data_IF_195217087948
#
_entry.id   IF_195217087948
#
_cell.length_a   1.000
_cell.length_b   1.000
_cell.length_c   1.000
_cell.angle_alpha   90.00
_cell.angle_beta   90.00
_cell.angle_gamma   90.00
#
_symmetry.space_group_name_H-M   'P 1'
#
loop_
_entity.id
_entity.type
_entity.pdbx_description
1 polymer ?
#
# COMPACT_ATOMS: atom_id res chain seq x y z
N UNK A 1 11.80 -17.44 -7.17
CA UNK A 1 11.33 -16.20 -7.84
C UNK A 1 9.88 -16.46 -8.67
N UNK A 2 9.45 -15.04 -9.00
CA UNK A 2 8.19 -15.00 -9.28
C UNK A 2 7.85 -14.72 -10.62
N UNK A 3 7.46 -14.94 -11.53
CA UNK A 3 6.73 -14.84 -13.07
C UNK A 3 5.12 -13.92 -12.83
N UNK A 4 5.24 -12.55 -12.87
CA UNK A 4 3.91 -12.17 -13.19
C UNK A 4 3.26 -12.23 -14.42
N UNK A 5 2.34 -12.48 -15.01
CA UNK A 5 1.54 -12.65 -16.23
C UNK A 5 0.29 -12.23 -16.32
N UNK A 6 -0.34 -12.15 -17.28
CA UNK A 6 -1.68 -12.54 -18.01
C UNK A 6 -2.09 -13.81 -18.13
N UNK A 7 -3.62 -14.42 -18.11
CA UNK A 7 -3.65 -15.38 -18.78
C UNK A 7 -3.55 -15.94 -19.91
N UNK A 8 -3.81 -14.95 -20.90
CA UNK A 8 -3.79 -14.41 -22.24
C UNK A 8 -2.57 -15.02 -23.07
N UNK A 9 -0.89 -14.82 -22.03
CA UNK A 9 0.07 -15.38 -22.84
C UNK A 9 0.41 -16.07 -22.09
N UNK A 10 -0.03 -17.06 -21.62
CA UNK A 10 0.60 -17.96 -20.61
C UNK A 10 0.81 -19.02 -21.55
N UNK A 11 0.43 -19.61 -22.46
CA UNK A 11 0.85 -20.61 -23.58
C UNK A 11 1.97 -20.14 -24.75
N UNK A 12 1.94 -18.93 -24.97
CA UNK A 12 2.91 -18.17 -25.62
C UNK A 12 4.06 -17.47 -25.21
N UNK A 13 3.84 -17.58 -23.99
CA UNK A 13 5.16 -16.62 -23.19
C UNK A 13 5.84 -17.39 -21.98
N UNK A 14 4.80 -17.61 -21.28
CA UNK A 14 5.60 -18.84 -19.88
C UNK A 14 5.45 -20.35 -20.43
N UNK A 15 4.62 -20.48 -21.21
CA UNK A 15 5.25 -22.22 -21.73
C UNK A 15 6.58 -22.29 -22.55
N UNK A 16 6.88 -21.29 -22.98
CA UNK A 16 8.55 -21.00 -23.95
C UNK A 16 9.16 -20.91 -23.08
N UNK A 17 9.15 -19.97 -21.93
CA UNK A 17 10.07 -19.58 -21.04
C UNK A 17 10.58 -21.33 -20.52
N UNK A 18 9.84 -21.62 -19.58
CA UNK A 18 9.85 -23.00 -19.04
C UNK A 18 10.36 -23.95 -20.14
N UNK A 19 9.90 -23.74 -21.34
CA UNK A 19 10.58 -25.56 -22.22
C UNK A 19 11.67 -25.01 -22.76
N UNK A 20 12.05 -23.45 -22.52
CA UNK A 20 13.42 -23.36 -22.77
C UNK A 20 14.29 -23.21 -21.55
N UNK A 21 14.16 -22.74 -20.84
CA UNK A 21 14.75 -23.21 -18.95
C UNK A 21 15.39 -24.56 -18.78
N UNK A 22 14.03 -25.47 -18.91
CA UNK A 22 14.45 -26.58 -18.79
C UNK A 22 15.21 -27.45 -19.54
N UNK A 23 15.33 -26.92 -20.66
CA UNK A 23 16.30 -27.42 -21.85
C UNK A 23 17.48 -26.93 -21.99
N UNK A 24 17.68 -25.52 -22.17
CA UNK A 24 19.12 -25.46 -22.16
C UNK A 24 20.03 -24.97 -20.76
N UNK A 25 19.22 -24.34 -19.67
CA UNK A 25 19.70 -24.26 -18.68
C UNK A 25 20.06 -25.16 -17.76
N UNK A 26 21.02 -25.93 -17.20
CA UNK A 26 21.38 -26.75 -16.39
C UNK A 26 22.69 -26.24 -15.40
N UNK A 27 22.29 -27.07 -14.34
CA UNK A 27 23.22 -27.25 -12.75
C UNK A 27 24.36 -27.99 -13.46
N UNK A 28 25.51 -27.45 -12.26
CA UNK A 28 27.25 -28.47 -12.74
C UNK A 28 26.87 -29.64 -12.85
N UNK A 29 25.66 -30.74 -12.09
CA UNK A 29 25.49 -31.60 -12.48
C UNK A 29 24.81 -31.95 -13.65
N UNK A 30 24.55 -31.05 -14.86
CA UNK A 30 23.66 -31.46 -15.91
C UNK A 30 22.34 -31.26 -15.34
N UNK A 31 21.84 -31.07 -14.29
CA UNK A 31 20.09 -31.53 -14.05
C UNK A 31 19.62 -29.97 -14.17
N UNK A 32 18.39 -29.86 -15.19
CA UNK A 32 17.81 -29.12 -15.93
C UNK A 32 16.88 -28.15 -14.67
N UNK A 33 17.46 -26.51 -15.21
CA UNK A 33 17.17 -25.30 -13.86
C UNK A 33 15.65 -25.10 -14.08
N UNK A 34 14.91 -24.70 -13.55
CA UNK A 34 13.63 -24.67 -13.61
C UNK A 34 13.47 -22.79 -13.84
N UNK A 35 12.93 -21.94 -14.25
CA UNK A 35 13.32 -21.05 -14.47
C UNK A 35 12.67 -19.51 -13.31
N UNK A 36 11.43 -20.55 -12.79
CA UNK A 36 10.76 -19.84 -11.73
C UNK A 36 10.69 -20.48 -10.99
N UNK A 37 9.84 -20.07 -9.50
CA UNK A 37 8.91 -21.22 -8.62
C UNK A 37 7.19 -21.11 -9.00
N UNK A 38 7.18 -19.46 -8.78
CA UNK A 38 5.57 -19.36 -8.90
C UNK A 38 5.28 -18.58 -9.91
N UNK A 39 3.91 -18.65 -10.86
CA UNK A 39 3.51 -18.00 -11.70
C UNK A 39 2.17 -17.47 -10.57
N UNK A 40 2.09 -16.06 -10.97
CA UNK A 40 1.22 -15.30 -10.80
C UNK A 40 0.58 -14.46 -11.97
N UNK A 41 -0.82 -15.15 -11.88
CA UNK A 41 -1.42 -14.55 -13.21
C UNK A 41 -2.57 -13.85 -12.61
N UNK A 42 -2.20 -12.32 -13.28
CA UNK A 42 -3.28 -11.27 -12.87
C UNK A 42 -4.21 -11.02 -13.87
N UNK A 43 -5.40 -10.57 -13.23
CA UNK A 43 -6.58 -10.17 -14.05
C UNK A 43 -5.93 -9.42 -15.00
N UNK A 44 -7.02 -8.78 -15.53
CA UNK A 44 -6.86 -8.11 -17.31
C UNK A 44 -7.76 -6.70 -16.54
N UNK A 45 -7.35 -5.73 -17.29
CA UNK A 45 -8.13 -4.37 -17.19
C UNK A 45 -8.69 -4.30 -18.01
N UNK A 46 -10.41 -3.90 -17.85
CA UNK A 46 -11.24 -3.58 -18.38
C UNK A 46 -12.17 -2.43 -18.55
N UNK A 47 -12.16 -1.57 -19.90
CA UNK A 47 -13.38 -0.32 -19.37
C UNK A 47 -14.49 -0.54 -17.53
N UNK A 48 -15.05 0.78 -17.60
CA UNK A 48 -16.14 0.57 -16.18
C UNK A 48 -17.31 -0.10 -17.07
N UNK A 49 -17.76 -0.90 -18.36
CA UNK A 49 -18.59 -1.48 -18.66
C UNK A 49 -18.36 -2.90 -18.67
N UNK A 50 -17.25 -3.51 -18.53
CA UNK A 50 -15.92 -4.58 -18.58
C UNK A 50 -15.94 -4.87 -19.65
N UNK A 51 -16.08 -4.35 -20.82
CA UNK A 51 -15.37 -4.97 -22.03
C UNK A 51 -14.08 -4.82 -22.62
N UNK A 52 -13.37 -5.31 -23.38
CA UNK A 52 -11.91 -5.29 -23.73
C UNK A 52 -11.61 -3.95 -24.53
N UNK A 53 -10.17 -3.83 -23.41
CA UNK A 53 -9.85 -1.71 -23.96
C UNK A 53 -9.79 -2.60 -25.98
N UNK A 54 -10.00 -1.61 -26.70
CA UNK A 54 -9.55 -1.67 -27.81
C UNK A 54 -9.22 0.10 -29.00
N UNK A 55 -7.89 -0.14 -29.31
CA UNK A 55 -7.72 1.37 -30.08
C UNK A 55 -9.05 1.27 -31.40
N UNK A 56 -9.27 0.12 -31.65
CA UNK A 56 -10.57 0.29 -32.86
C UNK A 56 -12.04 0.49 -32.05
N UNK A 57 -11.98 0.04 -31.09
CA UNK A 57 -13.42 1.27 -29.94
C UNK A 57 -13.44 2.33 -29.20
N UNK A 58 -12.03 2.94 -29.11
CA UNK A 58 -12.00 3.72 -28.62
C UNK A 58 -12.06 3.94 -26.88
N UNK A 59 -11.91 2.85 -26.07
CA UNK A 59 -12.78 2.62 -24.80
C UNK A 59 -11.39 2.57 -24.38
N UNK A 60 -9.87 2.87 -25.05
CA UNK A 60 -8.49 2.67 -24.07
C UNK A 60 -8.76 3.63 -23.03
N UNK A 61 -8.26 3.26 -22.21
CA UNK A 61 -7.48 4.53 -20.95
C UNK A 61 -6.65 4.18 -21.06
N UNK A 62 -5.64 5.88 -21.28
CA UNK A 62 -4.37 5.50 -21.31
C UNK A 62 -3.82 5.81 -19.86
N UNK A 63 -3.01 5.15 -19.47
CA UNK A 63 -2.45 5.20 -17.85
C UNK A 63 -1.55 6.71 -17.57
N UNK A 64 -0.88 7.26 -18.66
CA UNK A 64 -0.47 8.31 -18.34
C UNK A 64 -1.37 9.35 -18.16
N UNK A 65 -2.19 9.76 -19.20
CA UNK A 65 -3.37 10.47 -18.65
C UNK A 65 -3.96 10.65 -17.44
N UNK A 66 -4.38 9.20 -16.77
CA UNK A 66 -4.97 9.24 -15.62
C UNK A 66 -3.80 9.55 -14.49
N UNK A 67 -2.85 9.38 -14.76
CA UNK A 67 -1.43 9.72 -13.87
C UNK A 67 -1.33 11.05 -14.08
N UNK A 68 -1.40 11.77 -14.39
CA UNK A 68 -1.33 13.36 -15.32
C UNK A 68 -2.23 14.14 -13.99
N UNK A 69 -3.49 13.44 -14.65
CA UNK A 69 -4.53 14.44 -13.81
C UNK A 69 -4.90 13.51 -12.26
N UNK A 70 -4.53 12.53 -11.42
CA UNK A 70 -4.42 11.95 -10.25
C UNK A 70 -3.76 11.60 -9.35
N UNK A 71 -2.61 11.29 -10.49
CA UNK A 71 -1.13 11.03 -9.16
C UNK A 71 -0.99 9.24 -9.78
N UNK A 72 0.16 9.07 -9.70
CA UNK A 72 0.73 7.92 -10.17
C UNK A 72 0.19 6.61 -8.81
N UNK A 73 0.25 7.16 -7.59
CA UNK A 73 0.36 6.72 -6.13
C UNK A 73 -1.46 6.52 -6.40
N UNK A 74 -2.53 7.20 -6.71
CA UNK A 74 -3.71 7.00 -7.23
C UNK A 74 -4.58 5.58 -7.97
N UNK A 75 -3.48 5.88 -9.37
CA UNK A 75 -3.35 4.94 -10.31
C UNK A 75 -3.23 3.44 -9.80
N UNK A 76 -1.79 3.78 -9.16
CA UNK A 76 -1.21 2.05 -8.27
C UNK A 76 -2.46 1.72 -7.69
N UNK A 77 -2.69 2.12 -6.27
CA UNK A 77 -3.54 1.59 -5.10
C UNK A 77 -4.91 1.40 -6.05
N UNK A 78 -5.44 1.88 -7.02
CA UNK A 78 -6.95 1.51 -7.64
C UNK A 78 -6.86 -0.19 -8.03
N UNK A 79 -5.38 0.19 -9.27
CA UNK A 79 -5.50 -1.48 -9.64
C UNK A 79 -4.60 -2.68 -8.22
N UNK A 80 -4.23 -1.86 -7.37
CA UNK A 80 -3.61 -2.85 -6.32
C UNK A 80 -5.14 -3.25 -5.06
N UNK A 81 -5.96 -2.56 -5.25
CA UNK A 81 -7.10 -2.58 -4.11
C UNK A 81 -8.45 -3.51 -5.30
N UNK A 82 -7.65 -3.66 -6.22
CA UNK A 82 -8.96 -4.07 -7.23
C UNK A 82 -8.71 -5.60 -8.02
N UNK A 83 -7.12 -6.02 -7.69
CA UNK A 83 -6.68 -7.45 -8.13
C UNK A 83 -6.81 -8.18 -7.33
N UNK A 84 -8.17 -8.72 -7.18
CA UNK A 84 -8.76 -10.31 -6.98
C UNK A 84 -8.13 -10.87 -8.43
N UNK A 85 -7.80 -12.38 -7.33
CA UNK A 85 -7.70 -13.37 -8.17
C UNK A 85 -8.54 -14.01 -8.53
N UNK A 86 -8.29 -14.31 -10.02
CA UNK A 86 -9.61 -14.90 -10.96
C UNK A 86 -11.00 -13.85 -11.86
N UNK A 87 -10.79 -12.49 -11.12
CA UNK A 87 -11.41 -11.56 -11.58
C UNK A 87 -11.02 -10.24 -12.62
N UNK A 88 -11.48 -9.74 -13.68
CA UNK A 88 -11.09 -9.01 -14.65
C UNK A 88 -11.54 -7.40 -13.49
N UNK A 89 -10.63 -6.22 -14.09
CA UNK A 89 -10.43 -5.37 -13.16
C UNK A 89 -11.25 -4.28 -13.82
N UNK A 90 -12.30 -3.84 -13.82
CA UNK A 90 -13.37 -2.92 -14.33
C UNK A 90 -12.81 -1.50 -13.92
N UNK A 91 -12.27 -1.24 -14.63
CA UNK A 91 -11.50 0.77 -14.43
C UNK A 91 -12.86 1.27 -14.60
N UNK A 92 -12.67 2.09 -13.48
CA UNK A 92 -13.70 3.67 -13.91
C UNK A 92 -12.99 4.64 -13.25
N UNK A 93 -12.56 5.64 -13.64
CA UNK A 93 -11.77 6.98 -13.58
C UNK A 93 -12.05 7.59 -11.97
N UNK A 94 -13.48 7.52 -11.79
CA UNK A 94 -14.15 7.78 -10.61
C UNK A 94 -13.37 7.14 -8.99
N UNK A 95 -13.01 6.16 -9.50
CA UNK A 95 -12.11 5.18 -8.42
C UNK A 95 -10.81 5.51 -7.98
N UNK A 96 -10.04 5.80 -9.31
CA UNK A 96 -8.75 6.90 -9.04
C UNK A 96 -8.69 7.93 -8.29
N UNK A 97 -9.95 8.41 -8.76
CA UNK A 97 -10.33 9.94 -8.19
C UNK A 97 -10.38 9.84 -6.39
N UNK A 98 -11.34 8.93 -6.14
CA UNK A 98 -11.32 8.40 -4.82
C UNK A 98 -10.13 7.67 -4.12
N UNK A 99 -9.51 7.33 -4.81
CA UNK A 99 -7.88 7.35 -4.03
C UNK A 99 -6.57 8.36 -3.96
N UNK A 100 -6.74 9.31 -5.08
CA UNK A 100 -6.57 10.64 -4.94
C UNK A 100 -6.52 11.35 -3.31
N UNK A 101 -7.94 11.18 -3.31
CA UNK A 101 -8.42 11.62 -2.27
C UNK A 101 -8.39 11.66 -0.83
N UNK A 102 -8.03 9.65 -1.04
CA UNK A 102 -7.31 9.10 -0.17
C UNK A 102 -5.96 9.77 0.35
N UNK A 103 -5.15 9.67 -0.37
CA UNK A 103 -3.56 10.71 -0.40
C UNK A 103 -3.73 11.97 0.02
N UNK A 104 -4.52 12.82 -0.36
CA UNK A 104 -5.01 13.89 0.01
C UNK A 104 -5.59 13.76 1.96
N UNK A 105 -5.96 13.08 2.43
CA UNK A 105 -6.53 12.18 3.62
C UNK A 105 -5.00 12.03 4.50
N UNK A 106 -4.38 11.20 3.92
CA UNK A 106 -2.81 11.00 4.88
C UNK A 106 -1.95 12.11 4.64
N UNK A 107 -1.61 12.84 3.50
CA UNK A 107 -1.05 14.21 3.86
C UNK A 107 -1.80 15.31 5.00
N UNK A 108 -2.89 15.34 4.64
CA UNK A 108 -3.77 16.37 5.82
C UNK A 108 -3.14 15.65 7.57
N UNK A 109 -3.07 14.42 7.71
CA UNK A 109 -2.72 13.39 8.51
C UNK A 109 -1.65 13.67 9.37
N UNK A 110 -0.76 13.68 8.14
CA UNK A 110 0.99 13.85 8.76
C UNK A 110 1.19 15.38 9.08
N UNK A 111 0.47 16.61 8.30
CA UNK A 111 0.27 18.27 8.93
C UNK A 111 -0.06 18.27 9.92
N UNK A 112 -0.96 17.33 10.57
CA UNK A 112 -2.06 17.77 12.06
C UNK A 112 -0.72 17.16 12.85
N UNK A 113 -0.09 15.63 12.90
CA UNK A 113 1.35 15.44 13.32
C UNK A 113 2.46 16.11 13.33
N UNK A 114 2.39 17.43 12.16
CA UNK A 114 3.91 18.48 12.24
C UNK A 114 3.59 19.70 12.93
N UNK A 115 2.04 19.86 13.28
CA UNK A 115 1.51 21.28 13.84
C UNK A 115 1.69 20.62 15.50
N UNK A 116 1.32 19.44 16.15
CA UNK A 116 1.20 19.09 17.09
C UNK A 116 2.58 18.44 17.54
N UNK A 117 3.71 18.69 16.61
CA UNK A 117 4.96 18.35 16.86
C UNK A 117 5.42 16.89 17.21
N UNK A 118 4.43 16.02 16.36
CA UNK A 118 4.57 14.97 16.82
C UNK A 118 6.16 14.50 15.94
N UNK A 119 6.93 14.27 16.78
CA UNK A 119 8.40 13.47 16.18
C UNK A 119 8.72 12.22 16.41
N UNK A 120 9.49 11.78 15.81
CA UNK A 120 10.30 10.50 16.10
C UNK A 120 11.08 10.45 17.29
N UNK A 121 10.51 9.90 17.54
CA UNK A 121 11.73 9.35 19.26
C UNK A 121 12.13 8.21 19.40
N UNK A 122 14.08 8.11 19.07
CA UNK A 122 15.14 7.41 19.72
C UNK A 122 14.56 6.15 20.31
N UNK A 123 14.40 5.14 19.95
CA UNK A 123 14.32 3.83 21.19
C UNK A 123 13.01 4.01 21.78
N UNK A 124 11.89 4.66 21.38
CA UNK A 124 10.52 4.81 21.91
C UNK A 124 9.84 2.87 21.26
N UNK A 125 9.55 2.65 22.58
CA UNK A 125 8.72 1.33 22.30
C UNK A 125 7.12 1.44 22.43
N UNK A 126 7.03 0.90 21.66
CA UNK A 126 5.25 1.02 21.60
C UNK A 126 4.68 0.35 22.31
N UNK A 127 5.03 -0.68 23.05
CA UNK A 127 4.64 -1.84 24.07
C UNK A 127 4.71 -1.00 25.49
N UNK A 128 5.19 0.03 25.81
CA UNK A 128 5.35 1.30 27.19
C UNK A 128 4.52 1.75 27.34
N UNK A 129 3.34 2.42 25.83
CA UNK A 129 2.76 3.47 26.44
C UNK A 129 1.71 2.89 27.24
N UNK A 130 1.21 4.10 27.78
CA UNK A 130 -0.06 4.21 28.95
C UNK A 130 -1.22 4.54 28.46
N UNK A 131 -1.60 5.37 27.86
CA UNK A 131 -2.73 6.41 27.30
C UNK A 131 -3.35 5.33 26.72
N UNK A 132 -4.90 4.78 27.13
CA UNK A 132 -5.71 4.00 26.47
C UNK A 132 -5.78 4.23 24.98
N UNK A 133 -5.88 5.50 24.75
CA UNK A 133 -5.89 5.74 23.15
C UNK A 133 -4.57 5.25 22.38
N UNK A 134 -3.80 5.45 23.13
CA UNK A 134 -2.47 5.02 22.64
C UNK A 134 -1.70 3.34 21.98
N UNK A 135 -2.29 2.70 23.97
CA UNK A 135 -2.59 1.32 23.24
C UNK A 135 -3.43 0.59 22.79
N UNK A 136 -4.62 1.04 22.32
CA UNK A 136 -5.20 1.06 21.16
C UNK A 136 -4.77 1.40 19.52
N UNK A 137 -4.00 2.66 19.03
CA UNK A 137 -3.54 2.49 18.18
C UNK A 137 -2.33 1.40 17.95
N UNK A 138 -1.52 1.21 18.76
CA UNK A 138 -0.70 0.44 18.57
C UNK A 138 -0.97 -1.31 18.22
N UNK A 139 -1.96 -1.57 19.18
CA UNK A 139 -3.29 -2.93 19.06
C UNK A 139 -3.32 -3.06 17.54
N UNK A 140 -4.18 -1.64 17.30
CA UNK A 140 -4.61 -1.70 15.52
C UNK A 140 -3.45 -1.68 14.49
N UNK A 141 -2.84 -0.92 14.67
CA UNK A 141 -0.86 -0.83 13.53
C UNK A 141 -0.40 -2.71 13.96
N UNK A 142 -0.30 -2.94 14.71
CA UNK A 142 0.81 -4.58 14.83
C UNK A 142 -0.68 -5.50 14.00
N UNK A 143 -2.10 -5.15 14.15
CA UNK A 143 -2.86 -5.82 13.56
C UNK A 143 -2.98 -5.81 12.36
N UNK A 144 -2.64 -4.41 11.55
CA UNK A 144 -2.60 -4.33 10.15
C UNK A 144 -1.63 -4.69 9.96
N UNK A 145 -0.67 -4.88 10.45
CA UNK A 145 1.20 -5.07 9.85
C UNK A 145 0.95 -6.94 9.56
N UNK A 146 0.27 -7.09 10.69
CA UNK A 146 0.47 -8.69 10.20
C UNK A 146 -0.52 -9.32 9.06
N UNK A 147 -1.98 -8.85 9.41
CA UNK A 147 -2.66 -8.82 8.25
C UNK A 147 -1.82 -8.68 6.98
N UNK A 148 -1.24 -7.44 6.27
CA UNK A 148 -0.54 -6.88 5.45
C UNK A 148 0.48 -7.94 5.23
N UNK A 149 1.18 -8.36 5.39
CA UNK A 149 2.03 -9.58 5.21
C UNK A 149 1.58 -10.95 5.45
N UNK A 150 0.76 -11.32 5.87
CA UNK A 150 -0.48 -12.31 5.34
C UNK A 150 -0.80 -12.68 4.15
N UNK A 151 -1.40 -11.09 3.28
CA UNK A 151 -1.94 -11.03 3.01
C UNK A 151 -0.96 -10.95 1.26
N UNK A 152 0.28 -10.16 1.66
CA UNK A 152 1.12 -10.49 0.42
C UNK A 152 2.21 -11.61 0.56
N UNK A 153 1.93 -12.59 1.62
CA UNK A 153 2.74 -13.80 0.79
C UNK A 153 1.58 -14.71 0.63
N UNK A 154 0.53 -14.39 0.24
CA UNK A 154 -0.23 -14.95 -0.05
C UNK A 154 -0.77 -14.65 -1.38
N UNK A 155 -0.18 -13.67 -1.83
CA UNK A 155 -0.52 -12.52 -3.36
C UNK A 155 -2.04 -12.30 -3.47
N UNK A 156 -2.81 -11.80 -2.08
CA UNK A 156 -3.66 -11.01 -1.67
C UNK A 156 -3.90 -9.57 -1.61
N UNK A 157 -3.20 -9.14 -2.90
CA UNK A 157 -3.22 -7.86 -2.96
C UNK A 157 -4.17 -6.64 -2.74
N UNK A 158 -5.30 -7.60 -3.51
CA UNK A 158 -5.88 -6.53 -2.74
C UNK A 158 -6.97 -6.74 -1.60
N UNK A 159 -6.49 -7.42 -0.41
CA UNK A 159 -6.62 -7.72 0.68
C UNK A 159 -5.49 -6.58 1.64
N UNK A 160 -4.67 -6.70 0.98
CA UNK A 160 -3.38 -6.04 2.21
C UNK A 160 -3.96 -4.19 1.30
N UNK A 161 -4.65 -3.62 0.38
CA UNK A 161 -4.59 -2.65 0.03
C UNK A 161 -5.79 -2.00 0.37
N UNK A 162 -7.21 -2.71 0.72
CA UNK A 162 -8.64 -2.34 1.19
C UNK A 162 -8.09 -2.82 2.79
N UNK A 163 -7.13 -3.29 3.16
CA UNK A 163 -7.14 -3.37 4.54
C UNK A 163 -6.26 -2.41 5.12
N UNK A 164 -5.37 -1.86 4.42
CA UNK A 164 -4.28 -0.76 4.64
C UNK A 164 -5.23 0.79 4.24
N UNK A 165 -6.14 0.50 3.34
CA UNK A 165 -7.15 1.94 3.36
C UNK A 165 -7.84 2.09 4.46
N UNK A 166 -8.72 0.92 5.07
CA UNK A 166 -9.97 0.81 6.31
C UNK A 166 -8.47 1.11 7.53
N UNK A 167 -7.58 0.67 7.59
CA UNK A 167 -6.88 1.44 8.57
C UNK A 167 -6.23 2.96 8.74
N UNK A 168 -5.30 3.29 7.15
CA UNK A 168 -5.03 4.35 7.79
C UNK A 168 -6.46 5.55 7.51
N UNK A 169 -7.58 5.37 6.64
CA UNK A 169 -8.44 6.63 6.95
C UNK A 169 -9.30 6.06 8.11
N UNK A 170 -10.19 4.98 8.29
CA UNK A 170 -10.83 4.65 9.26
C UNK A 170 -10.28 5.23 10.49
N UNK A 171 -9.47 4.18 10.79
CA UNK A 171 -8.91 3.87 12.37
C UNK A 171 -7.77 5.14 12.40
N UNK A 172 -6.65 5.09 11.97
CA UNK A 172 -5.70 6.82 11.92
C UNK A 172 -6.14 7.85 12.46
N UNK A 173 -6.82 7.97 10.64
CA UNK A 173 -7.23 9.24 10.33
C UNK A 173 -8.50 9.45 11.16
N UNK A 174 -9.95 8.83 10.92
CA UNK A 174 -11.05 9.36 11.32
C UNK A 174 -11.34 9.22 12.73
N UNK A 175 -10.13 7.89 13.49
CA UNK A 175 -10.45 7.67 15.06
C UNK A 175 -9.44 8.27 15.73
N UNK A 176 -8.43 7.77 15.20
CA UNK A 176 -7.03 8.05 16.54
C UNK A 176 -6.24 9.86 16.53
N UNK A 177 -6.85 10.58 15.07
CA UNK A 177 -6.25 11.63 15.22
C UNK A 177 -7.26 12.46 15.86
N UNK A 178 -8.10 12.28 15.94
CA UNK A 178 -9.51 12.71 16.68
C UNK A 178 -9.18 12.30 18.44
N UNK A 179 -9.15 11.69 18.86
CA UNK A 179 -9.29 11.15 20.11
C UNK A 179 -7.98 11.41 20.83
N UNK A 180 -6.69 11.39 20.01
CA UNK A 180 -5.55 11.95 20.27
C UNK A 180 -5.43 13.28 20.63
N UNK A 181 -6.48 14.39 19.85
CA UNK A 181 -6.68 15.79 20.54
C UNK A 181 -6.36 16.19 21.90
N UNK A 182 -7.87 16.12 22.94
CA UNK A 182 -7.27 16.13 24.24
C UNK A 182 -6.38 15.67 24.76
N UNK A 183 -5.51 14.73 24.45
CA UNK A 183 -4.08 14.44 24.92
C UNK A 183 -3.23 15.14 24.64
N UNK A 184 -3.01 15.89 23.52
CA UNK A 184 -2.08 16.74 22.36
C UNK A 184 -2.00 17.76 22.90
N UNK A 185 -3.30 18.57 23.65
CA UNK A 185 -4.05 19.99 23.91
C UNK A 185 -4.11 20.04 25.32
N UNK A 186 -3.76 18.64 26.11
CA UNK A 186 -4.02 18.85 27.82
C UNK A 186 -3.09 19.53 28.38
N UNK A 187 -2.72 19.50 30.17
CA UNK A 187 -1.52 20.06 30.76
C UNK A 187 -0.94 19.11 31.20
N UNK A 188 -1.65 17.86 31.17
CA UNK A 188 -0.43 16.44 31.15
C UNK A 188 1.03 16.06 30.65
N UNK A 189 1.56 16.93 30.89
CA UNK A 189 3.08 16.58 29.67
C UNK A 189 3.50 15.20 29.54
N UNK A 190 3.10 14.56 30.44
CA UNK A 190 3.92 13.03 29.98
C UNK A 190 2.20 11.98 29.13
N UNK A 191 1.42 12.55 29.19
CA UNK A 191 0.49 12.02 28.31
C UNK A 191 0.80 12.45 26.90
N UNK A 192 0.83 14.01 26.74
CA UNK A 192 1.13 14.31 25.42
C UNK A 192 2.35 14.41 25.22
N UNK A 193 3.38 14.18 25.75
CA UNK A 193 4.50 13.68 25.05
C UNK A 193 4.41 12.19 24.50
N UNK A 194 3.87 11.22 25.58
CA UNK A 194 3.94 10.23 24.80
C UNK A 194 2.82 9.87 23.83
N UNK A 195 1.79 10.99 24.08
CA UNK A 195 1.08 10.56 22.76
C UNK A 195 1.94 11.39 21.32
N UNK A 196 2.51 12.04 21.21
CA UNK A 196 3.54 13.19 20.09
C UNK A 196 3.89 11.76 19.80
N UNK A 197 4.94 11.04 20.57
CA UNK A 197 5.64 9.88 20.36
C UNK A 197 4.75 9.07 19.32
N UNK A 198 3.49 8.24 19.94
CA UNK A 198 2.99 7.29 19.22
C UNK A 198 2.61 7.82 18.25
N UNK A 199 1.93 9.32 17.95
CA UNK A 199 1.06 9.86 16.64
C UNK A 199 2.32 9.60 15.76
N UNK A 200 4.00 9.97 15.93
CA UNK A 200 4.76 9.95 15.58
C UNK A 200 5.19 8.29 14.84
N UNK A 201 4.75 7.06 15.47
CA UNK A 201 5.32 5.94 15.19
C UNK A 201 4.24 5.25 14.62
N UNK A 202 3.08 5.54 14.87
CA UNK A 202 1.82 5.04 14.60
C UNK A 202 1.73 5.73 12.70
N UNK A 203 1.96 6.91 12.39
CA UNK A 203 2.05 7.33 10.74
C UNK A 203 3.09 7.30 10.29
N UNK A 204 4.37 6.57 10.82
CA UNK A 204 5.60 5.96 10.18
C UNK A 204 5.29 4.33 10.16
N UNK A 205 4.89 3.83 10.88
CA UNK A 205 4.02 2.34 10.15
C UNK A 205 2.99 2.90 8.85
N UNK A 206 1.82 3.67 9.33
CA UNK A 206 1.10 3.23 8.14
C UNK A 206 2.09 4.27 6.69
N UNK A 207 2.77 4.73 6.65
CA UNK A 207 3.72 4.92 5.58
C UNK A 207 4.55 4.29 4.52
N UNK A 208 5.13 3.29 6.46
CA UNK A 208 6.12 1.76 5.50
C UNK A 208 5.02 0.96 4.93
N UNK A 209 4.22 0.64 5.40
CA UNK A 209 3.53 -0.25 4.93
C UNK A 209 2.55 -0.21 3.99
N UNK A 210 2.20 1.44 3.51
CA UNK A 210 1.51 1.58 2.39
C UNK A 210 2.79 1.89 1.04
N UNK A 211 4.01 1.73 1.65
CA UNK A 211 4.95 2.29 0.41
C UNK A 211 5.24 1.14 -0.56
N UNK A 212 5.21 0.12 -0.26
CA UNK A 212 5.14 -0.48 -1.43
C UNK A 212 3.78 -0.79 -3.17
N UNK A 213 2.85 0.40 -2.77
CA UNK A 213 1.70 0.46 -3.18
C UNK A 213 1.63 2.04 -3.30
N UNK A 214 1.93 2.87 -2.64
CA UNK A 214 1.77 4.43 -2.88
C UNK A 214 3.40 5.06 -2.60
N UNK A 215 4.84 4.83 -3.10
CA UNK A 215 5.89 5.02 -2.81
C UNK A 215 6.10 6.46 -3.02
N UNK A 216 5.28 7.50 -3.63
CA UNK A 216 5.78 8.82 -3.91
C UNK A 216 4.86 9.59 -2.48
N UNK A 217 3.97 9.30 -2.57
CA UNK A 217 3.23 10.38 -1.38
C UNK A 217 4.19 9.43 0.08
N UNK A 218 3.98 8.39 -0.37
CA UNK A 218 4.49 8.11 1.32
C UNK A 218 6.41 8.37 1.43
N UNK A 219 7.10 8.34 0.16
CA UNK A 219 8.82 8.43 0.04
C UNK A 219 8.91 10.55 0.67
N UNK A 220 7.40 11.14 -0.16
CA UNK A 220 7.45 12.26 0.38
C UNK A 220 7.87 12.79 1.45
N UNK A 221 6.14 12.53 2.19
CA UNK A 221 5.74 12.76 3.72
C UNK A 221 7.08 11.72 4.77
N UNK A 222 7.69 10.90 4.00
CA UNK A 222 8.89 10.11 5.28
C UNK A 222 9.75 11.16 5.07
N UNK A 223 10.25 11.91 4.06
CA UNK A 223 11.45 13.07 4.09
C UNK A 223 10.73 14.36 5.07
N UNK A 224 9.72 14.84 4.66
CA UNK A 224 9.17 16.19 5.23
C UNK A 224 9.02 15.99 6.50
N UNK A 225 8.37 14.69 7.44
CA UNK A 225 8.12 14.17 8.86
C UNK A 225 9.34 14.32 9.79
N UNK A 226 10.03 13.38 8.98
CA UNK A 226 11.16 13.04 9.75
C UNK A 226 12.43 13.62 8.70
N UNK A 227 12.53 14.86 9.48
CA UNK A 227 13.69 15.36 9.24
C UNK A 227 14.79 14.32 10.21
N UNK A 228 14.58 13.38 9.91
CA UNK A 228 16.13 12.43 10.24
C UNK A 228 16.91 13.15 9.67
N UNK A 229 17.90 13.97 10.81
CA UNK A 229 19.57 14.06 10.51
C UNK A 229 20.27 13.16 10.71
N UNK A 230 20.57 13.28 9.30
CA UNK A 230 21.06 11.34 8.67
C UNK A 230 22.74 11.46 9.75
#
# INVERSE_FOLDING_TARGET
>A
SVLVTGFDIIFFWVARMMMDGLHFMKDAQGKPLKPFDTVYVHALVRDEHGKKMSKSLGNVIDPLEIIDQFGADALRFTLASMAAMGRDIKLAVSRVEGYRNFGTKLWNAARFAEMNECKPVAGFDPRGVTQTVNKWIVGETARIAAATDAALAGFRFNDAANGLYAHVWGVFCDWYVELSKPLLQGDDAAARDETRATTAWALDQCLKLLHPIMPYITEELWGQIARRDG
#
